data_IF_427982704853
#
_entry.id   IF_427982704853
#
_cell.length_a   1.000
_cell.length_b   1.000
_cell.length_c   1.000
_cell.angle_alpha   90.00
_cell.angle_beta   90.00
_cell.angle_gamma   90.00
#
_symmetry.space_group_name_H-M   'P 1'
#
loop_
_entity.id
_entity.type
_entity.pdbx_description
1 polymer ?
#
# COMPACT_ATOMS: atom_id res chain seq x y z
N UNK A 1 -11.22 -31.34 -10.62
CA UNK A 1 -10.04 -30.35 -10.46
C UNK A 1 -10.98 -29.05 -11.12
N UNK A 2 -11.30 -28.59 -10.08
CA UNK A 2 -11.96 -27.02 -10.45
C UNK A 2 -10.67 -25.58 -10.53
N UNK A 3 -10.65 -24.96 -11.62
CA UNK A 3 -9.89 -23.78 -11.74
C UNK A 3 -10.54 -22.76 -10.98
N UNK A 4 -9.79 -22.31 -9.84
CA UNK A 4 -10.62 -21.12 -9.00
C UNK A 4 -9.63 -19.57 -9.78
N UNK A 5 -10.47 -19.11 -10.00
CA UNK A 5 -10.29 -17.98 -10.74
C UNK A 5 -10.59 -16.60 -9.58
N UNK A 6 -9.34 -16.29 -9.09
CA UNK A 6 -8.73 -15.21 -8.57
C UNK A 6 -9.25 -13.87 -9.03
N UNK A 7 -10.35 -13.10 -8.24
CA UNK A 7 -10.41 -11.89 -8.80
C UNK A 7 -10.13 -10.69 -7.80
N UNK A 8 -9.31 -9.98 -8.57
CA UNK A 8 -8.29 -8.93 -7.60
C UNK A 8 -9.55 -7.94 -7.68
N UNK A 9 -10.08 -7.29 -6.39
CA UNK A 9 -10.66 -6.31 -6.46
C UNK A 9 -10.29 -5.10 -6.62
N UNK A 10 -10.61 -4.51 -7.73
CA UNK A 10 -10.40 -2.87 -8.05
C UNK A 10 -11.06 -1.96 -7.42
N UNK A 11 -10.45 -1.40 -6.15
CA UNK A 11 -11.17 0.00 -6.07
C UNK A 11 -10.52 1.19 -7.23
N UNK A 12 -12.00 1.07 -7.74
CA UNK A 12 -11.77 2.25 -9.15
C UNK A 12 -12.46 3.67 -7.63
N UNK A 13 -11.46 4.89 -7.90
CA UNK A 13 -11.72 5.93 -7.69
C UNK A 13 -12.23 6.72 -9.43
N UNK A 14 -13.87 6.56 -8.86
CA UNK A 14 -14.71 7.08 -10.46
C UNK A 14 -14.65 8.74 -10.00
N UNK A 15 -13.90 9.54 -10.57
CA UNK A 15 -13.83 10.79 -10.72
C UNK A 15 -15.14 11.17 -12.03
N UNK A 16 -16.04 11.50 -11.23
CA UNK A 16 -17.43 11.95 -11.79
C UNK A 16 -17.24 13.16 -12.36
N UNK A 17 -16.76 13.33 -14.15
CA UNK A 17 -16.78 14.43 -14.42
C UNK A 17 -18.64 15.00 -15.03
N UNK A 18 -19.23 15.68 -14.23
CA UNK A 18 -19.98 16.43 -14.34
C UNK A 18 -20.49 17.05 -16.20
N UNK A 19 -21.11 16.20 -16.82
CA UNK A 19 -21.35 16.73 -18.29
C UNK A 19 -22.48 16.99 -18.41
N UNK A 20 -23.17 18.61 -18.16
CA UNK A 20 -24.49 19.18 -18.25
C UNK A 20 -24.59 18.90 -19.38
N UNK A 21 -25.63 17.76 -19.93
CA UNK A 21 -26.63 18.23 -21.64
C UNK A 21 -27.90 17.36 -20.94
N UNK A 22 -29.02 18.60 -20.95
CA UNK A 22 -30.24 18.19 -21.56
C UNK A 22 -30.98 16.82 -21.52
N UNK A 23 -32.46 16.50 -21.36
CA UNK A 23 -33.52 16.41 -22.50
C UNK A 23 -34.22 14.48 -21.76
N UNK A 24 -35.19 15.41 -21.72
CA UNK A 24 -36.59 14.12 -21.65
C UNK A 24 -37.03 12.90 -20.90
N UNK A 25 -37.68 12.77 -19.97
CA UNK A 25 -38.71 12.50 -19.04
C UNK A 25 -39.32 11.22 -20.10
N UNK A 26 -39.45 10.13 -20.13
CA UNK A 26 -40.61 8.99 -19.94
C UNK A 26 -40.36 7.95 -18.90
N UNK A 27 -41.42 7.89 -18.11
CA UNK A 27 -41.63 6.99 -16.84
C UNK A 27 -42.75 5.74 -18.09
N UNK A 28 -42.21 4.40 -17.98
CA UNK A 28 -43.21 3.20 -17.58
C UNK A 28 -42.69 2.30 -16.71
N UNK A 29 -44.16 1.59 -16.38
CA UNK A 29 -43.74 0.69 -14.75
C UNK A 29 -43.82 -0.62 -15.20
N UNK A 30 -42.98 -1.41 -14.35
CA UNK A 30 -43.74 -2.99 -13.54
C UNK A 30 -44.77 -3.78 -14.36
N UNK A 31 -44.32 -5.18 -14.84
CA UNK A 31 -44.34 -6.18 -13.88
C UNK A 31 -44.46 -7.53 -14.55
N UNK A 32 -43.76 -9.08 -13.84
CA UNK A 32 -43.30 -9.78 -14.16
C UNK A 32 -44.76 -10.63 -14.80
N UNK A 33 -43.90 -12.19 -15.47
CA UNK A 33 -44.09 -13.84 -15.20
C UNK A 33 -45.51 -14.53 -15.10
N UNK A 34 -45.77 -15.69 -15.83
CA UNK A 34 -46.06 -16.78 -15.84
C UNK A 34 -45.74 -18.14 -16.68
N UNK A 35 -44.72 -18.99 -16.47
CA UNK A 35 -45.13 -20.11 -16.19
C UNK A 35 -46.15 -20.97 -17.38
N UNK A 36 -45.67 -21.86 -17.35
CA UNK A 36 -45.98 -23.85 -17.50
C UNK A 36 -46.08 -24.39 -18.41
N UNK A 37 -45.32 -25.68 -18.14
CA UNK A 37 -45.81 -26.89 -18.33
C UNK A 37 -45.33 -27.90 -19.85
N UNK A 38 -45.10 -28.82 -19.37
CA UNK A 38 -44.42 -29.94 -20.28
C UNK A 38 -45.49 -30.95 -21.31
N UNK A 39 -44.74 -32.16 -21.31
CA UNK A 39 -44.55 -32.60 -22.70
C UNK A 39 -45.70 -33.91 -23.05
N UNK A 40 -45.20 -34.99 -23.60
CA UNK A 40 -44.12 -35.69 -24.85
C UNK A 40 -44.00 -36.19 -25.48
N UNK A 41 -43.48 -36.81 -26.24
CA UNK A 41 -43.35 -37.92 -27.05
C UNK A 41 -42.22 -38.51 -27.75
N UNK A 42 -41.72 -39.71 -27.63
CA UNK A 42 -40.79 -41.01 -27.86
C UNK A 42 -40.24 -41.24 -29.44
N UNK A 43 -39.32 -41.28 -29.73
CA UNK A 43 -39.05 -42.02 -31.01
C UNK A 43 -37.73 -42.73 -31.06
N UNK A 44 -37.23 -43.95 -31.05
CA UNK A 44 -36.46 -44.29 -31.00
C UNK A 44 -35.71 -45.29 -32.72
N UNK A 45 -34.34 -44.94 -32.87
CA UNK A 45 -34.02 -45.63 -33.86
C UNK A 45 -32.30 -45.75 -34.03
N UNK A 46 -31.50 -46.99 -34.34
CA UNK A 46 -30.43 -46.79 -34.30
C UNK A 46 -29.49 -46.77 -34.85
N UNK A 47 -28.34 -46.88 -35.37
CA UNK A 47 -26.91 -46.76 -35.41
C UNK A 47 -26.66 -46.50 -36.78
N UNK A 48 -25.12 -45.40 -37.25
CA UNK A 48 -24.73 -45.49 -37.97
C UNK A 48 -23.00 -44.95 -37.77
N UNK A 49 -22.24 -45.47 -38.22
CA UNK A 49 -21.14 -45.18 -37.99
C UNK A 49 -20.55 -44.34 -39.17
N UNK A 50 -19.72 -43.22 -38.41
CA UNK A 50 -19.01 -42.12 -39.56
C UNK A 50 -17.86 -41.91 -39.04
N UNK A 51 -16.75 -42.27 -39.78
CA UNK A 51 -15.60 -41.34 -39.22
C UNK A 51 -15.46 -39.98 -39.42
N UNK A 52 -15.04 -39.42 -38.28
CA UNK A 52 -14.93 -37.75 -38.55
C UNK A 52 -13.35 -37.42 -37.57
N UNK A 53 -12.33 -36.61 -38.22
CA UNK A 53 -11.32 -36.05 -37.91
C UNK A 53 -11.50 -35.25 -36.73
N UNK A 54 -10.58 -34.95 -35.67
CA UNK A 54 -10.91 -34.08 -34.45
C UNK A 54 -11.00 -32.50 -34.91
N UNK A 55 -12.13 -31.88 -34.28
CA UNK A 55 -12.22 -30.66 -34.31
C UNK A 55 -11.14 -29.76 -33.58
N UNK A 56 -10.55 -28.80 -33.90
CA UNK A 56 -9.37 -27.78 -33.27
C UNK A 56 -9.82 -27.48 -31.93
N UNK A 57 -9.50 -27.83 -30.99
CA UNK A 57 -9.34 -26.95 -29.35
C UNK A 57 -9.87 -25.68 -29.84
N UNK A 58 -11.09 -25.26 -28.82
CA UNK A 58 -11.39 -23.45 -28.66
C UNK A 58 -9.61 -22.69 -28.20
N UNK A 59 -9.61 -21.64 -28.39
CA UNK A 59 -8.89 -20.38 -28.28
C UNK A 59 -8.46 -20.30 -26.79
N UNK A 60 -7.96 -21.00 -26.09
CA UNK A 60 -7.46 -20.41 -24.82
C UNK A 60 -6.83 -19.03 -25.17
N UNK A 61 -8.22 -18.50 -24.02
CA UNK A 61 -8.28 -16.87 -23.64
C UNK A 61 -6.99 -16.67 -22.77
N UNK A 62 -6.43 -15.58 -23.56
CA UNK A 62 -5.04 -15.20 -22.24
C UNK A 62 -6.12 -14.40 -21.35
N UNK A 63 -5.87 -14.86 -20.28
CA UNK A 63 -5.88 -13.36 -18.96
C UNK A 63 -5.67 -12.04 -19.50
N UNK A 64 -6.87 -11.16 -19.70
CA UNK A 64 -6.55 -9.72 -19.86
C UNK A 64 -5.42 -9.10 -19.16
N UNK A 65 -4.48 -8.57 -19.37
CA UNK A 65 -3.64 -7.71 -18.14
C UNK A 65 -4.92 -6.38 -17.98
N UNK A 66 -5.79 -6.28 -16.67
CA UNK A 66 -5.94 -5.07 -16.30
C UNK A 66 -4.68 -3.92 -16.40
N UNK A 67 -4.94 -3.01 -17.07
CA UNK A 67 -3.96 -2.10 -17.62
C UNK A 67 -4.48 -1.17 -15.58
N UNK A 68 -4.24 -0.75 -15.25
CA UNK A 68 -4.07 -0.02 -14.38
C UNK A 68 -4.06 1.16 -14.65
N UNK A 69 -5.10 1.79 -15.06
CA UNK A 69 -5.48 3.13 -15.80
C UNK A 69 -4.53 4.02 -15.17
N UNK A 70 -3.33 4.43 -16.10
CA UNK A 70 -2.37 5.52 -15.74
C UNK A 70 -3.08 6.96 -14.75
N UNK A 71 -2.32 6.09 -13.43
CA UNK A 71 -2.38 7.57 -12.31
C UNK A 71 -1.65 7.87 -12.67
N UNK A 72 -0.73 9.27 -13.46
CA UNK A 72 -0.17 9.93 -12.76
C UNK A 72 -0.78 10.73 -11.54
N UNK A 73 -0.19 10.45 -10.38
CA UNK A 73 -0.08 11.22 -9.07
C UNK A 73 0.08 12.60 -9.88
N UNK A 74 -1.13 13.44 -8.93
CA UNK A 74 -0.38 14.77 -9.26
C UNK A 74 0.01 15.30 -8.11
N UNK A 75 1.24 16.21 -7.85
CA UNK A 75 2.26 16.75 -7.05
C UNK A 75 0.86 16.89 -5.50
N UNK A 76 1.61 16.71 -4.80
CA UNK A 76 0.79 16.87 -3.49
C UNK A 76 0.97 18.50 -3.22
N UNK A 77 -0.67 18.73 -3.75
CA UNK A 77 -0.66 20.77 -3.60
C UNK A 77 -0.21 21.28 -2.56
N UNK A 78 0.51 22.07 -2.56
CA UNK A 78 0.51 22.89 -1.34
C UNK A 78 -0.41 23.11 -1.12
N UNK A 79 -1.93 22.79 -0.23
CA UNK A 79 -3.05 22.38 -0.10
C UNK A 79 -3.95 23.46 -0.57
N UNK A 80 -5.18 23.23 -1.86
CA UNK A 80 -6.41 24.49 -1.77
C UNK A 80 -6.78 24.30 -0.47
N UNK A 81 -6.98 24.68 -0.14
CA UNK A 81 -8.21 25.10 1.21
C UNK A 81 -8.34 23.10 2.67
N UNK A 82 -7.62 23.75 3.17
CA UNK A 82 -7.07 22.85 4.41
C UNK A 82 -8.14 23.12 5.51
N UNK A 83 -9.04 22.34 5.71
CA UNK A 83 -9.31 22.57 7.61
C UNK A 83 -8.51 23.15 8.47
N UNK A 84 -8.85 24.04 9.01
CA UNK A 84 -7.40 24.91 10.16
C UNK A 84 -6.83 23.90 10.57
N UNK A 85 -5.08 24.22 10.31
CA UNK A 85 -4.48 22.85 11.33
C UNK A 85 -4.36 23.19 12.87
N UNK A 86 -4.95 23.10 13.97
CA UNK A 86 -4.81 23.06 15.02
C UNK A 86 -3.36 22.85 15.38
N UNK A 87 -2.69 23.87 15.63
CA UNK A 87 -1.38 24.15 16.22
C UNK A 87 -1.69 23.27 17.49
N UNK A 88 -0.72 23.17 18.47
CA UNK A 88 -1.02 22.88 19.73
C UNK A 88 -0.08 23.66 20.53
N UNK A 89 0.54 24.21 21.84
CA UNK A 89 0.97 25.20 22.43
C UNK A 89 2.66 25.53 21.72
N UNK A 90 2.90 26.40 21.10
CA UNK A 90 3.66 26.96 19.97
C UNK A 90 5.07 27.24 21.15
N UNK A 91 5.22 27.27 22.60
CA UNK A 91 6.08 26.96 23.99
C UNK A 91 6.01 25.68 23.74
N UNK A 92 5.85 24.89 23.91
CA UNK A 92 6.13 23.30 24.11
C UNK A 92 7.22 22.91 23.54
N UNK A 93 8.59 21.83 24.00
CA UNK A 93 8.91 21.51 23.53
C UNK A 93 9.74 20.13 23.53
N UNK A 94 10.19 19.49 22.28
CA UNK A 94 10.37 18.37 23.28
C UNK A 94 11.90 18.31 24.04
N UNK A 95 12.11 17.00 24.48
CA UNK A 95 13.36 16.86 25.37
C UNK A 95 14.83 16.76 24.72
N UNK A 96 15.46 17.86 25.55
CA UNK A 96 17.25 18.07 24.97
C UNK A 96 17.50 17.16 24.31
N UNK A 97 17.26 15.90 24.62
CA UNK A 97 17.88 14.63 23.95
C UNK A 97 17.52 14.55 22.24
N UNK A 98 16.01 14.66 22.13
CA UNK A 98 15.33 14.62 21.24
C UNK A 98 15.87 16.13 20.33
N UNK A 99 16.02 17.14 20.91
CA UNK A 99 16.00 18.28 19.68
C UNK A 99 17.38 18.22 19.62
N UNK A 100 18.40 17.57 19.89
CA UNK A 100 19.49 17.51 19.40
C UNK A 100 19.74 16.70 18.24
N UNK A 101 20.83 17.77 16.92
CA UNK A 101 20.92 17.64 15.85
C UNK A 101 19.85 18.18 15.42
N UNK A 102 18.76 18.65 15.33
CA UNK A 102 17.52 19.26 14.39
C UNK A 102 17.97 20.65 14.58
N UNK A 103 17.47 21.32 13.46
CA UNK A 103 17.05 22.48 12.98
C UNK A 103 15.68 22.79 12.64
N UNK A 104 14.42 21.83 13.17
CA UNK A 104 13.36 22.00 13.17
C UNK A 104 12.34 23.19 13.81
N UNK A 105 11.80 23.81 13.32
CA UNK A 105 10.37 24.49 13.75
C UNK A 105 10.24 23.60 14.64
N UNK A 106 10.28 23.52 16.06
CA UNK A 106 9.68 22.91 17.32
C UNK A 106 8.30 23.55 17.28
N UNK A 107 7.83 25.23 17.27
CA UNK A 107 7.24 25.83 18.06
C UNK A 107 5.68 25.04 16.70
N UNK A 108 5.85 24.65 15.94
CA UNK A 108 4.47 24.01 14.93
C UNK A 108 4.97 22.27 15.01
N UNK A 109 3.55 21.97 15.78
CA UNK A 109 3.48 21.11 16.04
C UNK A 109 1.73 20.97 16.38
N UNK A 110 1.43 19.18 15.78
CA UNK A 110 0.34 18.47 16.24
C UNK A 110 -0.15 17.55 16.80
N UNK A 111 1.23 17.01 17.61
CA UNK A 111 1.35 15.76 18.43
C UNK A 111 1.76 16.31 19.46
N UNK A 112 1.67 15.71 20.62
CA UNK A 112 2.25 15.90 21.95
C UNK A 112 3.92 15.16 22.35
N UNK A 113 4.81 16.38 22.59
CA UNK A 113 6.20 15.19 22.15
C UNK A 113 6.27 14.55 23.00
N UNK A 114 5.50 13.74 24.13
CA UNK A 114 5.60 13.37 24.97
C UNK A 114 5.00 12.09 24.09
N UNK A 115 4.40 11.56 23.04
CA UNK A 115 4.64 10.41 22.01
C UNK A 115 5.48 9.84 21.21
N UNK A 116 6.38 10.82 21.69
CA UNK A 116 7.68 9.92 20.51
C UNK A 116 8.19 9.47 21.53
N UNK A 117 9.05 8.59 21.00
CA UNK A 117 9.70 7.23 21.81
C UNK A 117 11.73 7.76 20.82
N UNK A 118 12.14 6.98 21.67
CA UNK A 118 13.46 7.16 21.15
C UNK A 118 13.33 5.28 20.59
N UNK A 119 13.57 4.79 19.15
CA UNK A 119 13.76 3.85 19.05
C UNK A 119 14.76 2.67 19.32
N UNK A 120 15.89 3.68 19.40
CA UNK A 120 17.34 3.17 19.61
C UNK A 120 18.66 3.34 18.52
N UNK A 121 18.03 3.76 17.24
CA UNK A 121 19.07 3.95 16.53
C UNK A 121 18.80 5.64 16.29
N UNK A 122 19.67 6.41 16.08
CA UNK A 122 19.68 7.95 15.79
C UNK A 122 19.36 8.12 14.61
N UNK A 123 18.95 9.55 14.01
CA UNK A 123 18.97 9.68 12.82
C UNK A 123 19.53 9.13 11.86
N UNK A 124 18.57 8.67 10.79
CA UNK A 124 19.35 7.97 9.67
C UNK A 124 20.12 6.52 10.02
N UNK A 125 19.87 5.98 11.26
CA UNK A 125 20.95 4.64 11.70
C UNK A 125 20.36 3.72 11.45
N UNK A 126 19.35 3.53 10.98
CA UNK A 126 18.45 2.74 10.07
C UNK A 126 18.75 3.51 8.81
N UNK A 127 19.95 3.43 7.60
CA UNK A 127 19.94 4.40 6.67
C UNK A 127 18.99 3.78 5.19
N UNK A 128 18.12 5.24 4.92
CA UNK A 128 17.44 4.52 3.59
C UNK A 128 18.30 4.25 2.82
N UNK A 129 17.52 4.01 1.46
CA UNK A 129 17.94 4.08 0.40
C UNK A 129 18.10 5.04 -0.50
N UNK A 130 18.78 5.95 -1.21
CA UNK A 130 18.61 6.94 -1.70
C UNK A 130 19.03 7.46 -3.67
N UNK A 131 19.79 5.87 -3.77
CA UNK A 131 20.83 5.43 -5.00
C UNK A 131 20.20 3.59 -5.04
N UNK A 132 19.01 3.30 -5.19
CA UNK A 132 18.43 2.10 -5.12
C UNK A 132 18.80 1.53 -6.87
N UNK A 133 19.70 0.46 -6.63
CA UNK A 133 20.27 -0.85 -8.00
C UNK A 133 19.40 -1.32 -8.47
N UNK A 134 18.67 -1.94 -9.44
CA UNK A 134 18.06 -2.55 -9.69
C UNK A 134 18.59 -3.92 -10.75
N UNK A 135 18.49 -5.06 -10.70
CA UNK A 135 18.42 -6.18 -11.47
C UNK A 135 16.82 -6.56 -12.25
N UNK A 136 16.92 -7.19 -13.18
CA UNK A 136 15.98 -7.61 -14.32
C UNK A 136 15.53 -8.99 -13.44
N UNK A 137 13.85 -9.28 -13.46
CA UNK A 137 13.15 -9.87 -13.48
C UNK A 137 13.45 -11.21 -14.10
N UNK A 138 13.86 -10.98 -15.36
CA UNK A 138 14.21 -12.26 -16.00
C UNK A 138 16.10 -12.81 -15.68
N UNK A 139 16.16 -12.18 -14.31
CA UNK A 139 18.09 -12.51 -14.12
C UNK A 139 17.63 -12.37 -12.63
N UNK A 140 16.66 -12.88 -12.19
CA UNK A 140 16.20 -12.96 -10.73
C UNK A 140 17.50 -13.49 -9.75
N UNK A 141 18.21 -12.61 -9.02
CA UNK A 141 19.26 -13.24 -7.44
C UNK A 141 18.72 -14.69 -6.91
N UNK A 142 19.54 -14.99 -6.78
CA UNK A 142 19.17 -16.64 -5.97
C UNK A 142 19.43 -16.31 -4.81
N UNK A 143 18.62 -15.45 -4.18
CA UNK A 143 18.39 -15.51 -2.64
C UNK A 143 16.71 -15.17 -3.27
N UNK A 144 16.14 -15.00 -4.30
CA UNK A 144 14.44 -14.73 -4.40
C UNK A 144 13.59 -15.76 -4.15
N UNK A 145 13.04 -16.21 -3.36
CA UNK A 145 12.74 -17.46 -3.58
C UNK A 145 10.87 -16.97 -4.02
N UNK A 146 10.28 -18.19 -4.20
CA UNK A 146 8.93 -18.02 -4.71
C UNK A 146 8.10 -16.92 -3.36
N UNK A 147 7.66 -17.47 -2.82
CA UNK A 147 7.19 -16.55 -1.57
C UNK A 147 7.62 -15.52 -1.02
N UNK A 148 9.04 -14.75 -1.34
CA UNK A 148 9.84 -13.70 -0.97
C UNK A 148 8.43 -12.64 -1.19
N UNK A 149 8.28 -11.84 0.20
CA UNK A 149 7.03 -10.36 -0.26
C UNK A 149 8.14 -9.31 -0.52
N UNK A 150 7.64 -8.82 -1.37
CA UNK A 150 7.69 -7.82 -2.56
C UNK A 150 6.45 -6.74 -2.22
N UNK A 151 6.82 -5.44 -2.14
CA UNK A 151 6.54 -4.51 -2.61
C UNK A 151 6.37 -4.05 -3.64
N UNK A 152 5.50 -4.54 -4.34
CA UNK A 152 4.81 -4.53 -5.63
C UNK A 152 4.38 -2.70 -6.50
N UNK A 153 5.37 -1.78 -6.97
CA UNK A 153 5.17 -0.85 -7.80
C UNK A 153 5.07 -0.90 -9.12
N UNK A 154 3.93 0.02 -10.09
CA UNK A 154 4.39 0.01 -11.44
C UNK A 154 3.84 1.38 -11.47
N UNK A 155 4.56 2.40 -12.36
CA UNK A 155 4.09 3.82 -13.03
C UNK A 155 4.89 3.67 -14.22
N UNK A 156 3.67 4.15 -15.08
CA UNK A 156 4.01 4.45 -16.43
C UNK A 156 4.46 3.01 -17.41
N UNK A 157 4.40 1.98 -17.01
CA UNK A 157 4.72 0.89 -17.48
C UNK A 157 6.24 0.15 -16.85
N UNK A 158 6.83 1.27 -16.40
CA UNK A 158 8.15 0.72 -15.35
C UNK A 158 7.25 0.05 -13.94
N UNK A 159 7.64 -1.27 -13.66
CA UNK A 159 7.23 -2.23 -12.83
C UNK A 159 8.52 -2.30 -11.87
N UNK A 160 8.54 -2.30 -10.94
CA UNK A 160 9.41 -2.67 -9.54
C UNK A 160 9.18 -3.43 -8.69
N UNK A 161 10.01 -4.48 -8.02
CA UNK A 161 9.44 -4.86 -6.88
C UNK A 161 10.99 -4.68 -5.63
N UNK A 162 10.13 -4.25 -4.33
CA UNK A 162 11.38 -3.81 -3.20
C UNK A 162 11.15 -4.68 -2.07
N UNK A 163 11.65 -5.46 -2.09
CA UNK A 163 12.16 -7.04 -1.21
C UNK A 163 11.85 -6.49 0.20
N UNK A 164 11.32 -7.21 0.62
CA UNK A 164 10.94 -7.06 2.25
C UNK A 164 12.05 -6.89 3.28
N UNK A 165 13.04 -7.91 2.80
CA UNK A 165 14.41 -8.72 3.21
C UNK A 165 15.42 -7.57 3.15
N UNK A 166 15.25 -6.15 2.32
CA UNK A 166 15.77 -5.54 2.24
C UNK A 166 15.09 -4.11 3.36
N UNK A 167 13.64 -3.83 2.56
CA UNK A 167 13.23 -2.84 3.46
C UNK A 167 12.95 -2.83 4.72
N UNK A 168 12.95 -4.20 5.67
CA UNK A 168 13.43 -3.92 7.30
C UNK A 168 14.49 -3.50 7.62
N UNK A 169 15.58 -3.89 6.63
CA UNK A 169 16.94 -3.06 6.89
C UNK A 169 17.51 -1.33 6.72
N UNK A 170 16.15 -0.87 6.17
CA UNK A 170 16.63 0.56 5.46
C UNK A 170 15.13 1.67 6.11
N UNK A 171 13.80 0.64 6.03
CA UNK A 171 12.79 1.44 6.14
C UNK A 171 12.31 2.13 5.29
N UNK A 172 13.22 2.60 4.54
CA UNK A 172 12.83 3.97 3.11
C UNK A 172 13.84 3.30 2.00
N UNK A 173 13.25 3.70 0.87
CA UNK A 173 14.15 3.90 -0.24
C UNK A 173 13.46 4.77 -1.40
N UNK A 174 14.04 6.10 -1.50
CA UNK A 174 13.65 7.29 -2.05
C UNK A 174 13.85 7.29 -3.73
N UNK A 175 13.19 6.54 -4.26
CA UNK A 175 13.53 6.72 -5.84
C UNK A 175 12.61 7.09 -6.85
N UNK A 176 12.87 6.75 -8.36
CA UNK A 176 11.83 7.78 -8.96
C UNK A 176 11.56 6.38 -10.29
N UNK A 177 10.56 5.88 -10.69
CA UNK A 177 9.83 5.40 -11.19
C UNK A 177 8.97 5.95 -12.01
N UNK A 178 8.79 5.47 -12.82
CA UNK A 178 7.95 5.49 -14.04
C UNK A 178 8.00 7.08 -14.45
N UNK A 179 8.89 7.91 -13.86
CA UNK A 179 9.01 9.32 -14.14
C UNK A 179 8.41 10.15 -13.13
N UNK A 180 7.92 9.40 -11.99
CA UNK A 180 7.12 10.01 -10.37
C UNK A 180 8.46 9.97 -9.23
N UNK A 181 8.74 10.61 -8.70
CA UNK A 181 9.55 10.57 -7.49
C UNK A 181 8.82 10.46 -6.63
N UNK A 182 9.33 8.67 -6.01
CA UNK A 182 8.40 8.28 -4.98
C UNK A 182 9.37 7.68 -3.27
N UNK A 183 8.53 7.47 -1.99
CA UNK A 183 9.23 7.17 -1.26
C UNK A 183 8.91 5.75 -1.33
N UNK A 184 9.32 4.55 -1.05
CA UNK A 184 8.77 3.16 -0.51
C UNK A 184 9.46 2.85 0.75
N UNK A 185 8.24 2.69 1.78
CA UNK A 185 8.54 2.70 3.03
C UNK A 185 7.79 1.53 3.50
N UNK A 186 8.49 0.90 4.44
CA UNK A 186 7.82 -0.38 5.31
C UNK A 186 8.25 0.15 6.61
N UNK A 187 7.16 -0.11 7.28
CA UNK A 187 7.54 -0.06 9.48
C UNK A 187 7.67 -1.55 9.52
N UNK A 188 8.85 -2.19 10.17
CA UNK A 188 8.79 -3.17 10.88
C UNK A 188 7.98 -3.20 11.82
N UNK A 189 7.83 -2.23 13.34
CA UNK A 189 6.74 -2.82 14.02
C UNK A 189 5.61 -2.46 13.81
N UNK A 190 4.76 -2.03 12.84
CA UNK A 190 3.79 -1.73 12.33
C UNK A 190 3.26 -2.66 11.36
N UNK A 191 4.20 -3.73 10.76
CA UNK A 191 3.87 -4.43 9.27
C UNK A 191 3.58 -3.46 8.37
N UNK A 192 3.69 -2.72 8.35
CA UNK A 192 3.43 -1.61 7.15
C UNK A 192 3.69 -1.31 6.19
N UNK A 193 3.58 -1.40 4.81
CA UNK A 193 4.05 -1.31 3.42
C UNK A 193 3.20 0.23 2.72
N UNK A 194 4.12 1.18 2.80
CA UNK A 194 3.15 2.48 1.99
C UNK A 194 4.11 3.22 1.02
N UNK A 195 3.65 3.45 -0.19
CA UNK A 195 4.18 4.29 -0.69
C UNK A 195 3.59 5.28 -1.27
N UNK A 196 4.58 6.70 -1.35
CA UNK A 196 3.86 7.99 -1.17
C UNK A 196 4.74 8.87 -2.35
N UNK A 197 4.04 9.23 -3.34
CA UNK A 197 4.17 10.83 -4.29
C UNK A 197 4.96 11.68 -3.25
N UNK A 198 6.52 12.00 -3.07
CA UNK A 198 7.22 12.80 -2.58
C UNK A 198 7.37 13.89 -2.73
N UNK A 199 6.70 14.53 -4.07
CA UNK A 199 6.61 15.83 -4.42
C UNK A 199 5.16 16.67 -3.88
N UNK A 200 5.74 17.69 -2.94
CA UNK A 200 4.96 18.35 -1.97
C UNK A 200 5.29 19.96 -2.78
N UNK A 201 4.32 20.73 -2.99
CA UNK A 201 4.14 21.96 -4.12
C UNK A 201 5.42 21.75 -4.83
N UNK A 202 6.50 22.85 -4.87
CA UNK A 202 7.36 22.71 -5.92
C UNK A 202 8.67 22.14 -5.74
N UNK A 203 8.73 21.40 -4.72
CA UNK A 203 9.63 20.37 -3.62
C UNK A 203 9.54 18.79 -4.12
N UNK A 204 10.80 18.55 -4.81
CA UNK A 204 11.09 17.02 -4.47
C UNK A 204 12.05 16.68 -2.66
N UNK A 205 11.16 16.03 -1.91
CA UNK A 205 11.74 15.95 -0.54
C UNK A 205 11.96 14.39 -0.56
N UNK A 206 12.97 14.54 -0.24
CA UNK A 206 14.25 13.16 0.19
C UNK A 206 13.38 12.78 1.86
N UNK A 207 13.72 11.43 2.23
CA UNK A 207 12.54 11.09 2.80
C UNK A 207 14.18 10.23 4.05
N UNK A 208 14.11 10.24 5.11
CA UNK A 208 15.53 9.36 5.99
C UNK A 208 14.23 8.99 7.38
N UNK A 209 15.29 7.64 8.03
CA UNK A 209 14.43 7.66 9.14
C UNK A 209 14.64 8.82 10.50
N UNK A 210 13.75 8.73 11.31
CA UNK A 210 13.97 10.24 12.76
C UNK A 210 15.04 9.47 13.77
N UNK A 211 14.57 7.94 13.69
CA UNK A 211 15.18 7.29 15.24
C UNK A 211 13.75 7.85 15.91
N UNK A 212 13.10 8.22 15.72
CA UNK A 212 11.80 8.08 16.45
C UNK A 212 10.58 7.15 16.07
N UNK A 213 9.74 6.79 16.78
CA UNK A 213 8.66 6.15 16.71
C UNK A 213 7.85 7.03 17.24
N UNK A 214 6.15 6.79 16.62
CA UNK A 214 5.19 7.41 17.46
C UNK A 214 3.84 6.30 17.19
N UNK A 215 3.28 5.58 18.21
CA UNK A 215 2.38 4.21 18.69
C UNK A 215 3.56 3.18 17.73
N UNK A 216 4.37 2.87 18.17
CA UNK A 216 5.05 2.12 17.14
C UNK A 216 5.61 2.35 16.09
N UNK A 217 4.98 3.33 14.88
CA UNK A 217 5.12 3.52 13.84
C UNK A 217 6.19 4.56 13.58
N UNK A 218 6.66 4.23 12.63
CA UNK A 218 7.88 5.28 11.63
C UNK A 218 7.85 6.77 11.62
N UNK A 219 8.52 7.68 12.52
CA UNK A 219 8.47 8.94 12.22
C UNK A 219 9.54 9.57 10.98
N UNK A 220 9.50 9.11 9.89
CA UNK A 220 9.95 9.83 8.76
C UNK A 220 10.35 10.66 8.89
N UNK A 221 11.46 11.87 8.25
CA UNK A 221 11.88 13.13 8.70
C UNK A 221 12.37 13.43 7.02
N UNK A 222 12.13 14.86 6.40
CA UNK A 222 12.25 15.46 5.34
C UNK A 222 13.92 15.89 5.38
N UNK A 223 14.60 15.63 4.66
CA UNK A 223 16.00 16.97 4.06
C UNK A 223 15.59 18.40 4.12
N UNK A 224 14.75 18.72 3.42
CA UNK A 224 14.82 20.06 2.41
C UNK A 224 14.18 20.86 4.11
N UNK A 225 13.28 20.51 4.74
CA UNK A 225 12.96 21.21 5.64
C UNK A 225 13.14 20.45 7.73
N UNK A 226 13.16 19.46 7.53
CA UNK A 226 13.57 18.66 8.66
C UNK A 226 11.96 18.71 9.50
N UNK A 227 10.86 18.74 8.56
CA UNK A 227 9.97 18.49 9.05
C UNK A 227 9.52 16.74 9.57
N UNK A 228 8.91 16.63 10.57
CA UNK A 228 8.85 14.78 10.57
C UNK A 228 7.37 14.33 10.36
N UNK A 229 7.44 13.48 9.89
CA UNK A 229 6.01 12.57 9.23
C UNK A 229 5.82 11.72 9.78
N UNK A 230 4.25 11.28 10.20
CA UNK A 230 3.59 9.80 10.44
C UNK A 230 3.80 9.28 9.45
N UNK A 231 4.55 8.04 9.34
CA UNK A 231 4.71 6.74 8.11
C UNK A 231 3.25 6.58 7.73
N UNK A 232 2.31 6.04 8.78
CA UNK A 232 1.04 5.37 8.24
C UNK A 232 -0.29 6.02 8.13
N UNK A 233 0.55 7.90 7.69
CA UNK A 233 -0.99 8.72 7.91
C UNK A 233 -0.35 9.57 6.94
N UNK A 234 1.06 9.29 6.26
CA UNK A 234 2.33 10.18 5.34
C UNK A 234 2.08 11.82 5.81
N UNK A 235 1.27 12.03 7.31
CA UNK A 235 1.29 13.60 7.37
C UNK A 235 2.44 14.40 8.04
N UNK A 236 3.12 15.46 7.82
CA UNK A 236 3.72 16.33 8.84
C UNK A 236 2.92 16.89 9.95
N UNK A 237 3.65 16.09 11.06
CA UNK A 237 3.28 16.50 12.28
C UNK A 237 4.42 17.07 13.54
N UNK A 238 5.61 17.52 12.86
CA UNK A 238 6.60 18.40 13.33
C UNK A 238 7.06 19.39 11.85
N UNK A 239 7.58 20.56 12.96
CA UNK A 239 8.20 21.53 11.61
C UNK A 239 7.25 21.83 10.86
N UNK A 240 7.75 22.49 9.92
CA UNK A 240 7.56 23.77 8.74
C UNK A 240 6.54 23.12 7.97
N UNK A 241 5.65 21.89 7.68
CA UNK A 241 5.77 21.29 6.66
C UNK A 241 4.36 20.45 7.45
N UNK A 242 3.80 20.90 9.06
CA UNK A 242 3.08 20.54 9.25
C UNK A 242 1.52 20.71 8.62
N UNK A 243 0.90 19.43 9.19
CA UNK A 243 -0.55 19.59 8.70
C UNK A 243 -0.64 18.91 6.95
N UNK A 244 0.70 18.99 6.36
CA UNK A 244 0.27 18.40 4.51
C UNK A 244 0.48 16.62 4.93
N UNK A 245 -0.38 16.57 4.19
CA UNK A 245 -0.35 14.96 3.58
C UNK A 245 0.31 14.46 2.32
N UNK A 246 0.94 13.21 2.19
CA UNK A 246 1.64 13.13 1.21
C UNK A 246 0.37 11.89 0.36
N UNK A 247 0.87 12.16 -1.22
CA UNK A 247 -0.13 11.59 -1.95
C UNK A 247 0.34 9.75 -1.62
N UNK A 248 -0.46 9.00 -1.15
CA UNK A 248 -0.31 7.55 -1.32
C UNK A 248 -0.66 6.86 -2.72
N UNK A 249 0.22 6.42 -3.10
CA UNK A 249 0.14 5.23 -4.44
C UNK A 249 0.05 3.84 -3.82
N UNK A 250 -0.83 3.15 -4.58
CA UNK A 250 -1.00 1.93 -4.16
C UNK A 250 0.15 0.94 -4.93
N UNK A 251 0.42 0.65 -3.48
CA UNK A 251 1.83 -0.62 -3.65
C UNK A 251 0.87 -1.93 -2.60
N UNK A 252 0.62 -2.78 -3.65
CA UNK A 252 0.61 -4.27 -2.69
C UNK A 252 1.69 -5.14 -2.49
N UNK A 253 1.47 -5.40 -1.14
CA UNK A 253 2.61 -5.93 -0.86
C UNK A 253 2.28 -7.76 -1.66
N UNK A 254 3.07 -8.53 -1.93
CA UNK A 254 2.53 -9.86 -2.49
C UNK A 254 3.71 -10.47 -2.72
N UNK A 255 3.84 -12.01 -3.15
CA UNK A 255 4.22 -12.68 -3.33
C UNK A 255 5.24 -12.54 -4.80
N UNK A 256 6.86 -12.72 -5.03
CA UNK A 256 7.73 -12.40 -5.64
C UNK A 256 6.73 -13.50 -7.07
N UNK A 257 6.56 -14.39 -6.64
CA UNK A 257 5.95 -15.45 -8.04
C UNK A 257 4.65 -14.73 -8.30
N UNK A 258 3.73 -13.91 -7.45
CA UNK A 258 3.18 -13.22 -7.88
C UNK A 258 3.47 -11.75 -8.90
N UNK A 259 4.70 -11.54 -8.90
CA UNK A 259 5.06 -9.67 -9.28
C UNK A 259 5.90 -10.57 -10.76
N UNK A 260 6.69 -11.46 -10.72
CA UNK A 260 6.85 -12.17 -11.48
C UNK A 260 6.34 -12.55 -12.55
N UNK A 261 5.17 -13.20 -12.49
CA UNK A 261 3.96 -13.49 -13.52
C UNK A 261 2.89 -12.47 -14.43
N UNK A 262 2.95 -11.14 -13.42
CA UNK A 262 2.43 -10.11 -13.47
C UNK A 262 3.14 -9.15 -14.13
N UNK A 263 4.71 -9.22 -14.09
CA UNK A 263 5.59 -8.07 -14.44
C UNK A 263 6.46 -8.57 -15.17
N UNK A 264 6.90 -9.67 -16.25
CA UNK A 264 8.04 -10.31 -16.57
C UNK A 264 9.03 -9.69 -16.83
N UNK A 265 8.61 -8.38 -17.59
CA UNK A 265 9.75 -6.90 -17.99
C UNK A 265 10.18 -6.17 -16.75
N UNK A 266 9.67 -6.75 -15.25
CA UNK A 266 9.84 -5.69 -14.74
C UNK A 266 11.27 -5.87 -13.85
N UNK A 267 11.55 -5.00 -12.84
CA UNK A 267 12.62 -5.10 -12.02
C UNK A 267 12.64 -5.33 -10.53
N UNK A 268 13.58 -5.66 -9.64
CA UNK A 268 13.92 -5.92 -8.46
C UNK A 268 14.88 -4.90 -7.75
N UNK A 269 14.50 -4.47 -6.66
CA UNK A 269 15.48 -4.06 -6.26
C UNK A 269 16.88 -4.54 -5.34
N UNK A 270 17.91 -4.48 -5.64
CA UNK A 270 19.33 -5.49 -4.81
C UNK A 270 19.50 -5.27 -3.99
N UNK A 271 20.39 -6.49 -3.11
CA UNK A 271 21.04 -6.03 -1.77
C UNK A 271 22.22 -5.27 -1.91
N UNK A 272 22.79 -4.90 -3.62
CA UNK A 272 23.72 -3.90 -3.34
C UNK A 272 23.48 -2.29 -2.98
N UNK A 273 23.11 -1.99 -1.53
CA UNK A 273 22.62 -0.55 -0.71
C UNK A 273 23.93 0.11 -0.69
N UNK A 274 25.19 -0.51 -0.40
CA UNK A 274 26.13 0.82 0.00
C UNK A 274 26.30 0.10 1.54
N UNK A 275 25.43 -0.69 2.21
CA UNK A 275 25.62 -1.03 3.50
C UNK A 275 25.56 -2.33 3.71
N UNK A 276 26.21 -2.68 4.86
CA UNK A 276 26.59 -3.77 5.39
C UNK A 276 25.67 -4.26 6.30
N UNK A 277 24.57 -4.96 5.52
CA UNK A 277 23.36 -5.51 6.48
C UNK A 277 22.92 -7.25 6.19
N UNK A 278 22.87 -8.00 7.45
CA UNK A 278 22.16 -9.58 6.91
C UNK A 278 21.19 -9.31 6.13
N UNK A 279 20.90 -9.23 5.08
CA UNK A 279 19.54 -9.34 4.44
C UNK A 279 18.73 -10.88 4.96
N UNK A 280 19.60 -11.51 5.05
CA UNK A 280 18.86 -12.86 5.43
C UNK A 280 18.36 -13.33 6.86
N UNK A 281 18.31 -12.17 7.84
CA UNK A 281 17.61 -12.70 9.02
C UNK A 281 16.85 -11.12 9.60
N UNK A 282 15.98 -11.09 9.68
CA UNK A 282 15.10 -9.74 10.38
C UNK A 282 16.09 -9.63 11.34
N UNK A 283 16.14 -7.80 11.65
CA UNK A 283 16.60 -7.32 13.13
C UNK A 283 15.56 -7.80 14.69
N UNK A 284 14.23 -7.62 14.12
CA UNK A 284 12.79 -7.91 14.39
C UNK A 284 12.33 -9.08 15.05
N UNK A 285 13.22 -10.40 14.79
CA UNK A 285 12.38 -11.57 15.04
C UNK A 285 11.78 -12.09 16.01
N UNK A 286 10.40 -12.30 15.40
CA UNK A 286 9.42 -12.44 16.37
C UNK A 286 8.78 -11.49 17.20
N UNK A 287 8.96 -10.28 16.69
CA UNK A 287 7.97 -9.01 17.41
C UNK A 287 6.47 -8.78 16.70
N UNK A 288 6.54 -9.33 15.52
CA UNK A 288 5.29 -9.79 14.59
C UNK A 288 4.51 -10.97 15.26
N UNK A 289 4.71 -11.70 16.41
CA UNK A 289 4.42 -13.05 16.90
C UNK A 289 2.76 -12.85 16.99
N UNK A 290 2.02 -13.42 16.93
CA UNK A 290 0.30 -13.09 17.44
C UNK A 290 0.29 -13.40 18.76
N UNK A 291 -0.18 -12.11 19.66
CA UNK A 291 -0.08 -12.27 21.04
C UNK A 291 1.31 -11.43 21.79
N UNK A 292 1.81 -11.06 21.09
CA UNK A 292 2.89 -10.69 21.85
C UNK A 292 2.83 -9.01 22.00
N UNK A 293 3.40 -8.53 23.67
CA UNK A 293 3.07 -7.07 23.67
C UNK A 293 4.59 -6.72 22.42
N UNK A 294 4.02 -5.33 22.15
CA UNK A 294 4.60 -4.46 21.58
C UNK A 294 5.03 -3.51 22.48
N UNK A 295 6.63 -3.84 22.66
CA UNK A 295 6.47 -3.30 24.16
C UNK A 295 7.77 -1.83 23.71
N UNK A 296 7.47 -0.96 22.29
CA UNK A 296 7.66 -0.23 21.65
C UNK A 296 6.48 0.68 21.25
N UNK A 297 5.17 0.19 22.00
CA UNK A 297 3.76 1.09 21.67
C UNK A 297 3.70 1.57 23.24
N UNK A 298 3.34 2.47 23.24
CA UNK A 298 2.77 3.52 24.22
C UNK A 298 0.81 3.76 24.06
N UNK A 299 0.13 3.30 24.49
CA UNK A 299 -1.23 3.14 24.58
C UNK A 299 -2.31 2.35 25.06
N UNK A 300 -3.38 2.64 24.82
CA UNK A 300 -4.22 1.21 24.77
C UNK A 300 -4.23 0.64 24.09
N UNK A 301 -4.37 -0.63 23.88
CA UNK A 301 -4.38 -1.92 23.38
C UNK A 301 -5.87 -1.87 23.50
N UNK A 302 -6.55 -2.47 22.15
CA UNK A 302 -7.66 -2.70 21.48
C UNK A 302 -8.48 -4.15 21.96
N UNK A 303 -8.68 -4.54 22.97
CA UNK A 303 -8.91 -5.89 23.21
C UNK A 303 -9.86 -6.19 22.08
N UNK A 304 -10.33 -5.67 21.24
CA UNK A 304 -11.23 -6.50 20.30
C UNK A 304 -10.78 -7.85 19.53
N UNK A 305 -9.44 -7.75 18.95
CA UNK A 305 -8.43 -8.19 18.58
C UNK A 305 -7.05 -8.36 19.30
N UNK A 306 -6.48 -9.64 19.32
CA UNK A 306 -5.13 -9.52 19.99
C UNK A 306 -4.15 -9.24 19.36
N UNK A 307 -3.57 -8.48 20.08
CA UNK A 307 -2.32 -7.93 19.87
C UNK A 307 -1.60 -8.25 18.63
N UNK A 308 -0.77 -7.50 17.65
CA UNK A 308 -0.30 -7.81 16.20
C UNK A 308 -1.20 -8.53 15.35
N UNK A 309 -2.81 -8.65 15.50
CA UNK A 309 -3.71 -9.34 14.64
C UNK A 309 -3.14 -7.75 13.15
N UNK A 310 -2.77 -8.63 12.04
CA UNK A 310 -2.73 -7.78 11.11
C UNK A 310 -3.87 -7.63 10.69
N UNK A 311 -4.47 -6.24 9.99
CA UNK A 311 -5.39 -5.65 10.15
C UNK A 311 -4.96 -5.14 8.18
N UNK A 312 -6.38 -4.70 7.28
CA UNK A 312 -6.94 -3.95 6.04
C UNK A 312 -7.63 -3.11 6.46
N UNK A 313 -7.06 -2.12 6.42
CA UNK A 313 -7.21 -0.53 6.47
C UNK A 313 -8.16 0.21 5.89
N UNK A 314 -9.21 0.19 5.86
CA UNK A 314 -10.38 1.06 4.77
C UNK A 314 -10.59 2.34 4.82
N UNK A 315 -9.71 3.58 4.01
CA UNK A 315 -10.63 4.47 4.22
C UNK A 315 -11.86 5.32 3.46
N UNK A 316 -13.31 5.84 3.71
CA UNK A 316 -13.78 6.15 2.58
C UNK A 316 -14.35 7.17 2.95
N UNK A 317 -14.41 8.79 2.50
CA UNK A 317 -14.67 9.68 2.68
C UNK A 317 -13.91 10.01 4.46
N UNK A 318 -14.91 10.74 5.29
CA UNK A 318 -14.57 10.10 6.82
C UNK A 318 -14.67 8.95 7.43
N UNK A 319 -15.26 7.90 7.02
CA UNK A 319 -15.71 6.92 7.63
C UNK A 319 -14.22 5.57 7.33
N UNK A 320 -13.82 5.31 8.38
CA UNK A 320 -12.43 4.41 8.43
C UNK A 320 -13.02 2.92 9.41
N UNK A 321 -12.46 1.86 8.28
CA UNK A 321 -12.74 0.39 8.84
C UNK A 321 -11.65 -0.35 8.91
N UNK A 322 -11.46 -1.09 10.15
CA UNK A 322 -10.68 -2.09 9.91
C UNK A 322 -11.21 -3.71 10.30
N UNK A 323 -10.76 -4.60 9.10
CA UNK A 323 -10.88 -6.08 8.65
C UNK A 323 -10.09 -6.73 9.15
N UNK A 324 -9.77 -7.44 10.47
CA UNK A 324 -9.00 -8.88 10.60
C UNK A 324 -8.67 -9.44 9.66
N UNK A 325 -7.26 -9.71 9.36
CA UNK A 325 -6.83 -10.23 8.33
C UNK A 325 -6.61 -11.77 8.14
N UNK A 326 -6.71 -12.37 9.71
CA UNK A 326 -7.47 -13.84 9.52
C UNK A 326 -8.74 -14.21 9.46
N UNK A 327 -9.63 -13.16 9.13
CA UNK A 327 -10.83 -13.36 8.55
C UNK A 327 -10.97 -14.05 7.30
N UNK A 328 -10.43 -13.41 6.51
CA UNK A 328 -10.13 -13.70 4.53
C UNK A 328 -9.68 -14.41 4.63
N UNK A 329 -9.42 -15.94 5.68
CA UNK A 329 -8.56 -17.37 5.41
C UNK A 329 -9.99 -18.49 4.79
N UNK A 330 -10.95 -17.75 5.60
CA UNK A 330 -12.36 -18.32 5.78
C UNK A 330 -12.93 -18.10 4.99
N UNK A 331 -13.56 -16.14 4.82
CA UNK A 331 -14.12 -15.71 3.71
C UNK A 331 -13.48 -14.59 3.21
N UNK A 332 -12.77 -15.08 2.27
CA UNK A 332 -11.76 -14.43 1.14
C UNK A 332 -12.38 -13.16 0.54
N UNK A 333 -13.94 -12.95 0.42
CA UNK A 333 -14.39 -11.02 -0.09
C UNK A 333 -15.46 -11.29 1.59
N UNK A 334 -15.15 -10.03 1.38
CA UNK A 334 -16.27 -9.14 2.53
C UNK A 334 -16.66 -8.48 1.87
N UNK A 335 -18.37 -8.16 2.11
CA UNK A 335 -19.01 -6.96 1.42
C UNK A 335 -19.76 -6.26 2.66
N UNK A 336 -19.22 -5.17 2.41
CA UNK A 336 -19.65 -4.23 3.70
C UNK A 336 -20.16 -2.93 2.78
N UNK A 337 -20.37 -1.87 3.54
CA UNK A 337 -20.92 -0.50 3.19
C UNK A 337 -20.49 0.46 4.19
N UNK A 338 -19.27 0.96 3.51
CA UNK A 338 -18.09 1.95 4.16
C UNK A 338 -18.33 3.20 3.91
N UNK A 339 -18.65 4.40 4.46
CA UNK A 339 -19.28 5.41 4.10
C UNK A 339 -20.27 5.98 2.77
N UNK A 340 -20.95 4.95 2.85
CA UNK A 340 -22.50 5.13 2.40
C UNK A 340 -22.23 4.28 0.55
N UNK A 341 -21.01 3.81 0.44
CA UNK A 341 -20.70 2.91 -0.65
C UNK A 341 -20.46 1.32 -0.42
#
# INVERSE_FOLDING_TARGET
>A
MQKKSIVVGVVSVLALAAIACTGAVSTLAVAPASTADSPPSRGVSTPSASTGAPAPAPATATPGSVANGAIEPEPTAAAKARSEVILLDPDDRPSPAIQRGWSTDFSRHTVDYSEFLAGGPSRDGIPPIDNPEFTSVAQPPEYMNAAEPVIALEINGDARAYPLAVLIWHEIVNDEVGGVPVSITYCPLCNTAITFDRRVGDRVLDFGTSGLIRKSDLVMWDRQTESWWQQITGEAIVGELVGTKLTFIPAPLVSWSEFTEAYPGGQVLTRNTGFGRNYNAPPYSGYDNLGSQPFLFRGAIDSALPAMERVIGLEVGQTQVAYPFGSFSDMPVVHDTVGGQ
#
